data_IF_741139764163
#
_entry.id   IF_741139764163
#
_cell.length_a   1.000
_cell.length_b   1.000
_cell.length_c   1.000
_cell.angle_alpha   90.00
_cell.angle_beta   90.00
_cell.angle_gamma   90.00
#
_symmetry.space_group_name_H-M   'P 1'
#
loop_
_entity.id
_entity.type
_entity.pdbx_description
1 polymer ?
#
# COMPACT_ATOMS: atom_id res chain seq x y z
N UNK A 1 17.87 -59.90 -0.41
CA UNK A 1 17.71 -58.26 0.16
C UNK A 1 16.75 -57.60 -0.17
N UNK A 2 15.70 -56.77 0.81
CA UNK A 2 14.88 -56.00 -0.21
C UNK A 2 15.05 -54.50 -0.09
N UNK A 3 15.49 -53.76 -1.28
CA UNK A 3 15.41 -52.35 -1.34
C UNK A 3 14.28 -51.90 -1.15
N UNK A 4 14.34 -51.37 0.39
CA UNK A 4 13.07 -50.19 0.52
C UNK A 4 12.75 -48.98 -0.68
N UNK A 5 11.55 -49.56 -1.65
CA UNK A 5 11.03 -48.51 -2.71
C UNK A 5 10.35 -47.58 -1.86
N UNK A 6 11.17 -46.16 -1.90
CA UNK A 6 11.12 -44.79 -1.67
C UNK A 6 9.76 -44.55 -2.45
N UNK A 7 9.47 -43.28 -1.95
CA UNK A 7 7.97 -43.18 -1.97
C UNK A 7 7.72 -43.00 -3.95
N UNK A 8 7.29 -43.90 -4.41
CA UNK A 8 6.84 -43.47 -5.83
C UNK A 8 6.21 -42.05 -6.39
N UNK A 9 6.91 -41.61 -7.67
CA UNK A 9 6.57 -40.59 -8.08
C UNK A 9 5.12 -39.42 -7.82
N UNK A 10 4.40 -40.52 -8.17
CA UNK A 10 2.99 -40.36 -7.92
C UNK A 10 2.41 -39.97 -6.17
N UNK A 11 3.11 -40.52 -5.35
CA UNK A 11 2.95 -40.10 -3.98
C UNK A 11 3.53 -38.77 -3.49
N UNK A 12 4.60 -38.31 -4.15
CA UNK A 12 4.90 -37.07 -3.86
C UNK A 12 4.09 -36.00 -4.83
N UNK A 13 3.71 -36.60 -5.34
CA UNK A 13 2.53 -35.67 -6.54
C UNK A 13 1.58 -35.28 -5.57
N UNK A 14 1.19 -36.37 -4.91
CA UNK A 14 0.16 -36.15 -3.96
C UNK A 14 0.04 -35.25 -2.53
N UNK A 15 1.21 -35.28 -2.15
CA UNK A 15 1.47 -35.00 -0.49
C UNK A 15 1.75 -33.46 -1.62
N UNK A 16 2.35 -33.16 -2.63
CA UNK A 16 2.94 -31.77 -2.88
C UNK A 16 1.35 -31.28 -3.24
N UNK A 17 0.29 -31.80 -3.86
CA UNK A 17 -1.04 -31.53 -4.25
C UNK A 17 -1.80 -31.15 -2.94
N UNK A 18 -1.58 -31.78 -2.02
CA UNK A 18 -2.17 -31.83 -0.62
C UNK A 18 -1.85 -30.53 0.33
N UNK A 19 -0.01 -30.42 -0.13
CA UNK A 19 0.29 -29.40 0.44
C UNK A 19 0.21 -27.66 0.07
N UNK A 20 -0.52 -27.93 -1.22
CA UNK A 20 -0.85 -26.82 -1.85
C UNK A 20 -2.36 -26.44 -1.53
N UNK A 21 -3.03 -27.05 -1.50
CA UNK A 21 -4.56 -27.05 -1.07
C UNK A 21 -4.74 -26.78 0.57
N UNK A 22 -4.28 -26.67 1.01
CA UNK A 22 -3.95 -26.53 2.87
C UNK A 22 -3.16 -25.34 3.10
N UNK A 23 -2.56 -24.41 2.01
CA UNK A 23 -1.73 -23.43 2.29
C UNK A 23 -2.73 -22.39 2.43
N UNK A 24 -3.06 -21.44 3.66
CA UNK A 24 -3.45 -20.70 3.75
C UNK A 24 -3.61 -19.44 2.93
N UNK A 25 -4.43 -18.82 2.53
CA UNK A 25 -4.66 -17.63 1.62
C UNK A 25 -3.68 -15.98 2.14
N UNK A 26 -3.25 -16.06 1.73
CA UNK A 26 -2.34 -14.36 1.93
C UNK A 26 -3.44 -13.16 2.40
N UNK A 27 -3.23 -13.14 3.36
CA UNK A 27 -4.22 -11.88 3.81
C UNK A 27 -3.65 -10.41 3.40
N UNK A 28 -4.25 -9.87 2.70
CA UNK A 28 -4.02 -8.72 2.32
C UNK A 28 -3.61 -7.76 3.58
N UNK A 29 -2.95 -6.45 3.53
CA UNK A 29 -3.08 -5.68 4.51
C UNK A 29 -4.06 -5.21 5.00
N UNK A 30 -4.44 -4.56 6.49
CA UNK A 30 -5.19 -4.16 6.68
C UNK A 30 -5.40 -2.37 5.80
N UNK A 31 -6.38 -2.30 5.09
CA UNK A 31 -6.19 -0.83 4.44
C UNK A 31 -6.92 0.17 5.69
N UNK A 32 -6.11 1.04 6.15
CA UNK A 32 -6.63 1.73 7.20
C UNK A 32 -7.83 2.81 6.32
N UNK A 33 -8.82 3.14 6.80
CA UNK A 33 -9.70 4.09 5.96
C UNK A 33 -9.23 5.32 6.24
N UNK A 34 -9.79 5.81 4.95
CA UNK A 34 -9.05 7.72 4.84
C UNK A 34 -10.19 8.31 6.24
N UNK A 35 -9.43 8.95 6.93
CA UNK A 35 -9.96 9.76 8.04
C UNK A 35 -10.66 10.98 7.66
N UNK A 36 -11.91 10.98 8.09
CA UNK A 36 -13.37 11.23 7.60
C UNK A 36 -12.77 13.06 7.71
N UNK A 37 -12.03 13.45 7.98
CA UNK A 37 -11.44 15.15 7.94
C UNK A 37 -9.98 15.06 6.98
N UNK A 38 -10.22 14.22 5.89
CA UNK A 38 -9.07 14.37 5.11
C UNK A 38 -9.87 14.55 3.40
N UNK A 39 -8.84 15.60 2.65
CA UNK A 39 -9.73 15.90 1.22
C UNK A 39 -8.70 15.45 0.58
N UNK A 40 -9.35 14.63 -0.61
CA UNK A 40 -8.16 14.52 -2.07
C UNK A 40 -8.22 16.21 -2.61
N UNK A 41 -7.32 16.98 -2.89
CA UNK A 41 -6.85 17.94 -3.69
C UNK A 41 -6.41 17.52 -4.75
N UNK A 42 -6.57 18.09 -6.07
CA UNK A 42 -5.84 17.54 -7.69
C UNK A 42 -5.29 18.79 -7.77
N UNK A 43 -3.90 18.14 -8.91
CA UNK A 43 -3.10 19.40 -9.20
C UNK A 43 -3.44 20.70 -9.94
N UNK A 44 -3.00 21.41 -9.42
CA UNK A 44 -3.54 22.53 -9.84
C UNK A 44 -2.49 24.01 -9.57
N UNK A 45 -2.58 24.90 -10.30
CA UNK A 45 -1.78 26.23 -10.50
C UNK A 45 -1.84 27.00 -9.59
N UNK A 46 -1.51 27.37 -8.21
CA UNK A 46 -1.41 28.70 -7.87
C UNK A 46 -1.17 29.96 -7.89
N UNK A 47 -1.99 30.91 -7.80
CA UNK A 47 -1.66 32.40 -7.54
C UNK A 47 -0.73 32.19 -6.44
N UNK A 48 0.95 32.60 -7.05
CA UNK A 48 1.94 33.05 -5.90
C UNK A 48 2.22 34.80 -5.78
N UNK A 49 2.65 35.39 -4.46
CA UNK A 49 3.53 36.43 -4.86
C UNK A 49 4.85 36.27 -5.56
N UNK A 50 5.37 36.74 -6.42
CA UNK A 50 6.54 36.97 -7.37
C UNK A 50 6.29 36.09 -8.58
N UNK A 51 5.34 34.86 -8.59
CA UNK A 51 5.07 33.93 -9.99
C UNK A 51 4.19 34.14 -10.45
N UNK A 52 3.72 35.46 -11.51
CA UNK A 52 2.68 35.76 -11.98
C UNK A 52 2.03 34.52 -12.90
N UNK A 53 2.79 33.47 -13.70
CA UNK A 53 2.36 31.77 -13.78
C UNK A 53 1.83 31.39 -12.68
N UNK A 54 1.85 31.41 -11.96
CA UNK A 54 1.60 30.83 -10.64
C UNK A 54 2.53 29.53 -10.27
N UNK A 55 2.01 28.95 -8.95
CA UNK A 55 2.87 27.73 -8.54
C UNK A 55 2.55 27.04 -9.30
N UNK A 56 3.05 25.31 -9.84
CA UNK A 56 2.66 24.33 -9.91
C UNK A 56 2.57 23.23 -8.47
N UNK A 57 1.14 22.74 -7.66
CA UNK A 57 0.74 22.41 -6.65
C UNK A 57 0.21 20.87 -6.67
N UNK A 58 1.54 19.98 -6.75
CA UNK A 58 1.35 18.69 -6.61
C UNK A 58 -0.18 18.25 -6.39
N UNK A 59 -1.13 17.10 -6.38
CA UNK A 59 -2.17 16.64 -5.99
C UNK A 59 -1.59 15.78 -4.58
N UNK A 60 -2.23 16.26 -3.47
CA UNK A 60 -2.07 15.84 -2.31
C UNK A 60 -3.06 15.67 -1.35
N UNK A 61 -3.47 14.70 -0.41
CA UNK A 61 -4.32 14.83 0.87
C UNK A 61 -4.67 16.33 1.52
N UNK A 62 -5.05 16.63 2.05
CA UNK A 62 -5.06 17.88 2.96
C UNK A 62 -6.04 17.10 4.13
N UNK A 63 -5.54 17.45 5.61
CA UNK A 63 -6.52 17.34 6.84
C UNK A 63 -7.50 19.09 6.92
N UNK A 64 -8.85 18.82 6.87
CA UNK A 64 -9.37 20.03 7.69
C UNK A 64 -9.43 19.76 8.94
N UNK A 65 -8.99 20.96 9.02
CA UNK A 65 -9.34 21.64 10.71
C UNK A 65 -10.84 22.29 10.63
N UNK A 66 -11.54 22.01 12.43
CA UNK A 66 -12.32 22.76 12.54
C UNK A 66 -13.10 24.10 12.38
N UNK A 67 -11.94 24.70 12.18
CA UNK A 67 -11.74 26.61 12.16
C UNK A 67 -11.70 26.80 11.03
N UNK A 68 -11.73 25.68 9.85
CA UNK A 68 -11.94 25.86 8.45
C UNK A 68 -10.59 26.26 7.63
N UNK A 69 -9.30 25.68 8.92
CA UNK A 69 -8.30 25.45 7.85
C UNK A 69 -7.98 24.70 7.15
N UNK A 70 -6.69 24.74 6.56
CA UNK A 70 -6.11 23.13 5.74
C UNK A 70 -4.84 23.25 5.79
N UNK A 71 -4.91 21.93 6.46
CA UNK A 71 -3.48 21.18 6.61
C UNK A 71 -3.11 20.55 5.82
N UNK A 72 -1.93 20.78 5.23
CA UNK A 72 -1.08 19.88 4.13
C UNK A 72 -0.45 19.03 4.82
N UNK A 73 -0.54 17.81 5.19
CA UNK A 73 0.06 16.53 5.55
C UNK A 73 1.95 16.81 5.58
N UNK A 74 2.50 16.81 6.00
CA UNK A 74 3.95 16.43 5.64
C UNK A 74 4.05 15.85 4.91
N UNK A 75 5.38 16.01 4.03
CA UNK A 75 5.56 15.01 2.63
C UNK A 75 5.92 13.65 3.64
N UNK A 76 5.76 12.57 3.34
CA UNK A 76 6.32 11.35 3.99
C UNK A 76 7.79 10.96 4.00
N UNK A 77 8.09 10.37 4.95
CA UNK A 77 9.73 10.84 5.67
C UNK A 77 10.10 9.94 4.08
N UNK A 78 11.63 10.24 3.54
CA UNK A 78 12.25 8.97 2.52
C UNK A 78 12.12 7.67 2.85
N UNK A 79 12.19 7.71 4.48
CA UNK A 79 12.18 6.27 5.08
C UNK A 79 10.95 5.56 5.33
N UNK A 80 10.05 6.18 5.20
CA UNK A 80 8.55 5.90 5.77
C UNK A 80 8.15 4.79 4.05
N UNK A 81 8.61 4.70 3.07
CA UNK A 81 8.81 4.30 1.68
C UNK A 81 9.42 2.93 1.72
N UNK A 82 10.43 2.55 2.85
CA UNK A 82 11.32 1.64 3.08
C UNK A 82 10.75 0.70 3.73
N UNK A 83 9.62 0.11 3.66
CA UNK A 83 9.21 -1.54 4.28
C UNK A 83 10.35 -1.90 4.60
N UNK A 84 10.87 -2.61 5.36
CA UNK A 84 10.83 -4.15 5.39
C UNK A 84 11.16 -5.20 4.49
#
# INVERSE_FOLDING_TARGET
MAVPLGPTTTQRAVDQMNSSSMRGVPSPPVREAPRNDTVWVPDRWVPAPGAPQGVFEPGHWVIHTPEGGRIAPPPPRPDALQGP
#
